data_IF_704045997601
#
_entry.id   IF_704045997601
#
_cell.length_a   1.000
_cell.length_b   1.000
_cell.length_c   1.000
_cell.angle_alpha   90.00
_cell.angle_beta   90.00
_cell.angle_gamma   90.00
#
_symmetry.space_group_name_H-M   'P 1'
#
loop_
_entity.id
_entity.type
_entity.pdbx_description
1 polymer ?
#
# COMPACT_ATOMS: atom_id res chain seq x y z
N UNK A 1 8.48 -20.35 6.24
CA UNK A 1 7.79 -19.12 6.54
C UNK A 1 8.64 -18.40 6.57
N UNK A 2 8.77 -17.21 5.48
CA UNK A 2 9.34 -16.28 5.19
C UNK A 2 9.53 -14.87 6.08
N UNK A 3 8.31 -15.09 6.93
CA UNK A 3 8.55 -14.02 7.86
C UNK A 3 8.08 -14.65 9.45
N UNK A 4 8.65 -15.88 9.63
CA UNK A 4 8.47 -16.28 11.28
C UNK A 4 9.11 -14.88 12.05
N UNK A 5 8.58 -14.73 12.82
CA UNK A 5 8.66 -13.32 14.10
C UNK A 5 8.93 -12.13 13.62
N UNK A 6 8.83 -11.71 12.18
CA UNK A 6 8.17 -10.41 11.60
C UNK A 6 7.32 -10.04 12.23
N UNK A 7 7.09 -8.46 12.57
CA UNK A 7 5.84 -7.81 12.73
C UNK A 7 5.57 -6.68 11.81
N UNK A 8 4.61 -7.10 11.10
CA UNK A 8 4.34 -6.40 9.56
C UNK A 8 3.27 -4.97 10.17
N UNK A 9 2.95 -4.13 9.92
CA UNK A 9 1.44 -3.59 9.75
C UNK A 9 1.59 -2.77 8.51
N UNK A 10 0.16 -2.74 7.90
CA UNK A 10 -0.04 -2.40 6.37
C UNK A 10 -1.75 -1.40 6.77
N UNK A 11 -1.33 -0.33 6.16
CA UNK A 11 -2.37 0.60 5.83
C UNK A 11 -3.66 0.28 5.14
N UNK A 12 -4.69 0.68 5.35
CA UNK A 12 -5.86 0.23 3.89
C UNK A 12 -6.16 -1.12 3.99
N UNK A 13 -5.57 -2.14 5.36
CA UNK A 13 -5.61 -3.26 5.43
C UNK A 13 -6.91 -4.22 5.24
N UNK A 14 -8.12 -3.28 5.25
CA UNK A 14 -9.34 -3.75 5.29
C UNK A 14 -9.79 -4.53 4.44
N UNK A 15 -9.78 -4.82 2.99
CA UNK A 15 -10.02 -5.19 1.88
C UNK A 15 -9.02 -4.97 0.77
N UNK A 16 -9.02 -5.86 -0.31
CA UNK A 16 -8.40 -5.70 -1.63
C UNK A 16 -7.48 -6.10 -1.11
N UNK A 17 -5.90 -5.32 -1.81
CA UNK A 17 -4.52 -5.30 -1.46
C UNK A 17 -4.19 -6.00 -0.39
N UNK A 18 -4.90 -4.70 0.14
CA UNK A 18 -4.33 -4.66 1.99
C UNK A 18 -4.29 -6.06 2.34
N UNK A 19 -5.93 -6.31 2.45
CA UNK A 19 -6.00 -7.60 3.22
C UNK A 19 -5.35 -9.00 2.30
N UNK A 20 -5.39 -9.06 1.60
CA UNK A 20 -4.72 -9.85 0.92
C UNK A 20 -3.18 -10.15 1.20
N UNK A 21 -2.32 -8.70 1.14
CA UNK A 21 -1.42 -8.89 1.59
C UNK A 21 -1.26 -9.47 3.32
N UNK A 22 -2.19 -8.81 4.09
CA UNK A 22 -2.32 -9.12 5.15
C UNK A 22 -1.98 -10.98 5.67
N UNK A 23 -3.16 -11.21 4.78
CA UNK A 23 -3.32 -12.69 5.08
C UNK A 23 -1.91 -13.43 4.62
N UNK A 24 -1.65 -13.18 3.08
CA UNK A 24 -0.54 -14.27 2.59
C UNK A 24 0.80 -13.87 3.83
N UNK A 25 1.22 -12.29 4.46
CA UNK A 25 1.96 -12.75 5.07
C UNK A 25 1.64 -13.37 6.74
N UNK A 26 0.28 -13.65 6.97
CA UNK A 26 0.04 -14.34 8.37
C UNK A 26 0.45 -15.69 8.03
N UNK A 27 0.15 -16.24 6.88
CA UNK A 27 0.45 -17.12 5.68
C UNK A 27 1.79 -18.02 5.77
N UNK A 28 2.59 -17.15 5.57
CA UNK A 28 4.17 -17.53 5.73
C UNK A 28 4.62 -16.60 7.05
N UNK A 29 3.94 -16.91 8.30
CA UNK A 29 4.31 -16.87 9.63
C UNK A 29 4.84 -15.25 10.39
N UNK A 30 4.48 -14.44 9.78
CA UNK A 30 4.72 -12.96 10.16
C UNK A 30 3.30 -12.95 11.48
N UNK A 31 3.44 -12.23 12.11
CA UNK A 31 2.94 -11.57 13.05
C UNK A 31 2.39 -9.59 12.42
N UNK A 32 0.80 -9.85 12.16
CA UNK A 32 -0.07 -8.62 11.34
C UNK A 32 -1.14 -7.94 12.34
N UNK A 33 -0.72 -6.66 11.68
CA UNK A 33 -1.44 -5.90 12.66
C UNK A 33 -2.25 -4.72 11.10
N UNK A 34 -3.41 -4.31 10.89
CA UNK A 34 -3.71 -3.44 10.19
C UNK A 34 -4.27 -2.09 10.06
N UNK A 35 -4.80 -1.20 9.88
CA UNK A 35 -4.48 0.48 9.92
C UNK A 35 -6.15 -0.11 9.22
N UNK A 36 -6.94 0.76 10.10
CA UNK A 36 -8.51 0.69 8.74
C UNK A 36 -9.16 1.97 9.04
N UNK A 37 -9.70 2.77 8.44
CA UNK A 37 -10.64 3.92 9.00
C UNK A 37 -11.91 3.48 9.15
N UNK A 38 -12.31 2.52 8.38
CA UNK A 38 -13.59 2.17 8.01
C UNK A 38 -14.21 0.28 9.05
N UNK A 39 -14.34 0.81 9.82
CA UNK A 39 -15.15 -0.51 10.90
C UNK A 39 -15.69 -1.35 9.87
N UNK A 40 -16.25 -1.06 8.79
CA UNK A 40 -17.06 -2.42 8.13
C UNK A 40 -15.78 -3.42 7.53
N UNK A 41 -15.32 -2.61 7.07
CA UNK A 41 -14.04 -3.05 6.27
C UNK A 41 -13.07 -3.93 7.23
N UNK A 42 -12.81 -3.13 8.79
CA UNK A 42 -12.19 -3.85 10.05
C UNK A 42 -12.52 -5.13 9.91
N UNK A 43 -14.22 -5.14 10.19
CA UNK A 43 -14.84 -6.34 10.38
C UNK A 43 -14.58 -7.31 10.08
N UNK A 44 -14.99 -7.16 8.35
CA UNK A 44 -14.45 -8.42 7.33
C UNK A 44 -13.29 -8.74 7.10
N UNK A 45 -11.92 -7.86 7.35
CA UNK A 45 -10.97 -8.99 7.76
C UNK A 45 -10.64 -9.32 9.30
N UNK A 46 -10.92 -9.28 10.36
CA UNK A 46 -11.32 -10.06 11.10
C UNK A 46 -11.51 -11.00 10.97
N UNK A 47 -12.85 -11.04 10.47
CA UNK A 47 -13.84 -12.38 10.29
C UNK A 47 -13.12 -13.10 9.28
N UNK A 48 -12.16 -12.38 8.15
CA UNK A 48 -11.64 -13.28 7.19
C UNK A 48 -10.76 -14.17 7.17
N UNK A 49 -9.69 -13.61 7.97
CA UNK A 49 -8.70 -14.10 9.10
C UNK A 49 -8.85 -14.94 9.77
N UNK A 50 -9.75 -14.76 10.75
CA UNK A 50 -10.05 -16.09 11.81
C UNK A 50 -11.06 -17.27 10.94
N UNK A 51 -11.71 -16.75 9.87
CA UNK A 51 -12.25 -18.34 8.98
C UNK A 51 -11.14 -18.85 8.68
N UNK A 52 -9.59 -18.54 8.47
CA UNK A 52 -8.21 -19.03 7.72
C UNK A 52 -7.70 -19.45 8.85
N UNK A 53 -8.66 -19.46 10.08
CA UNK A 53 -7.40 -19.26 11.39
C UNK A 53 -6.26 -19.04 12.02
N UNK A 54 -6.00 -17.51 11.34
CA UNK A 54 -5.14 -16.52 11.37
C UNK A 54 -5.82 -15.57 12.78
N UNK A 55 -4.87 -15.09 13.26
CA UNK A 55 -4.79 -13.75 14.36
C UNK A 55 -4.46 -12.72 13.72
N UNK A 56 -5.36 -11.89 13.46
CA UNK A 56 -5.31 -10.45 12.51
C UNK A 56 -5.47 -9.38 13.81
N UNK A 57 -4.30 -8.55 13.88
CA UNK A 57 -4.79 -7.38 15.31
C UNK A 57 -5.60 -5.80 13.80
N UNK A 58 -6.10 -5.19 14.34
CA UNK A 58 -6.46 -3.79 14.01
C UNK A 58 -6.03 -2.94 14.92
N UNK A 59 -5.88 -1.88 14.03
CA UNK A 59 -6.14 -0.46 14.60
C UNK A 59 -6.57 0.40 13.80
N UNK A 60 -7.49 1.35 14.68
CA UNK A 60 -8.06 2.17 13.91
C UNK A 60 -7.74 3.27 13.57
N UNK A 61 -7.95 3.68 12.59
CA UNK A 61 -7.16 5.21 12.48
C UNK A 61 -6.75 5.97 11.29
N UNK A 62 -7.13 7.21 10.93
CA UNK A 62 -6.63 8.00 8.99
C UNK A 62 -5.14 8.37 9.31
N UNK A 63 -4.64 7.61 8.19
CA UNK A 63 -3.07 8.12 7.70
C UNK A 63 -3.18 9.51 7.31
N UNK A 64 -3.74 10.24 7.48
CA UNK A 64 -3.66 11.39 6.71
C UNK A 64 -3.56 12.17 8.52
N UNK A 65 -3.86 11.94 9.31
CA UNK A 65 -3.81 12.41 10.20
C UNK A 65 -2.86 12.16 11.68
N UNK A 66 -1.59 13.08 11.80
CA UNK A 66 -0.46 12.88 12.73
C UNK A 66 -0.53 12.36 13.87
N UNK A 67 -1.39 12.94 14.17
CA UNK A 67 -2.05 12.46 15.68
C UNK A 67 -2.51 10.98 15.60
N UNK A 68 -3.48 10.27 14.90
CA UNK A 68 -3.76 9.35 14.74
C UNK A 68 -2.73 8.28 14.21
N UNK A 69 -1.69 8.38 13.50
CA UNK A 69 -0.52 7.64 13.01
C UNK A 69 0.24 7.52 14.37
N UNK A 70 0.45 8.51 15.33
CA UNK A 70 1.00 8.45 16.29
C UNK A 70 0.55 7.42 17.13
N UNK A 71 -0.62 7.56 17.55
CA UNK A 71 -1.50 6.72 18.19
C UNK A 71 -1.42 5.46 17.90
N UNK A 72 -1.59 4.94 16.67
CA UNK A 72 -2.03 3.68 16.42
C UNK A 72 -0.78 3.02 15.97
N UNK A 73 0.63 3.63 15.83
CA UNK A 73 2.09 3.29 15.93
C UNK A 73 2.35 2.96 17.27
N UNK A 74 2.03 3.39 18.16
CA UNK A 74 2.21 3.36 19.53
C UNK A 74 1.75 1.97 19.99
N UNK A 75 0.24 1.98 19.63
CA UNK A 75 -0.75 0.78 20.02
C UNK A 75 0.04 -0.66 19.41
N UNK A 76 0.52 -0.47 18.19
CA UNK A 76 1.36 -1.33 17.24
C UNK A 76 2.48 -2.26 17.82
N UNK A 77 3.42 -0.91 18.45
CA UNK A 77 4.67 -1.62 19.41
C UNK A 77 4.28 -1.95 20.76
N UNK A 78 3.01 -1.63 21.28
CA UNK A 78 2.66 -1.73 22.31
C UNK A 78 2.28 -3.72 21.93
N UNK A 79 1.92 -4.07 21.19
CA UNK A 79 1.27 -5.05 20.93
C UNK A 79 1.57 -5.88 20.39
N UNK A 80 3.27 -5.30 19.51
CA UNK A 80 3.78 -6.76 18.63
C UNK A 80 5.63 -6.28 19.44
N UNK A 81 6.34 -5.30 20.25
CA UNK A 81 6.93 -5.15 20.73
C UNK A 81 8.19 -4.91 19.57
N UNK A 82 7.88 -4.45 18.69
CA UNK A 82 8.71 -4.35 17.63
C UNK A 82 7.93 -3.91 16.02
N UNK A 83 8.46 -3.06 14.99
CA UNK A 83 7.88 -3.46 13.83
C UNK A 83 9.02 -3.52 12.56
N UNK A 84 8.82 -4.87 12.14
CA UNK A 84 10.35 -5.01 10.56
C UNK A 84 9.45 -4.78 9.42
N UNK A 85 8.37 -4.90 8.86
CA UNK A 85 7.74 -4.72 7.88
C UNK A 85 6.82 -3.46 7.68
N UNK A 86 6.65 -2.26 7.12
CA UNK A 86 5.57 -1.28 7.32
C UNK A 86 5.12 -1.59 5.38
N UNK A 87 3.61 -1.96 5.07
CA UNK A 87 3.21 -1.19 3.85
C UNK A 87 2.30 -0.03 3.83
N UNK A 88 2.74 0.88 3.20
CA UNK A 88 1.62 2.05 2.96
C UNK A 88 0.88 1.76 1.71
N UNK A 89 -0.37 1.22 2.04
CA UNK A 89 -1.30 0.96 0.82
C UNK A 89 -2.99 1.67 1.01
N UNK A 90 -3.21 2.17 2.23
CA UNK A 90 -4.21 3.25 2.31
C UNK A 90 -3.94 4.01 0.96
N UNK A 91 -5.14 4.35 0.29
CA UNK A 91 -5.45 5.25 -0.71
C UNK A 91 -6.95 5.69 -0.86
N UNK A 92 -7.08 6.42 -1.81
CA UNK A 92 -8.67 6.60 -2.47
C UNK A 92 -8.63 7.72 -3.82
N UNK A 93 -9.24 7.30 -4.53
CA UNK A 93 -9.31 8.26 -5.51
C UNK A 93 -10.74 8.59 -6.01
N UNK A 94 -10.59 10.14 -5.88
CA UNK A 94 -12.07 11.38 -6.28
C UNK A 94 -12.03 11.64 -7.70
N UNK A 95 -12.76 10.82 -8.36
CA UNK A 95 -12.94 10.88 -10.09
C UNK A 95 -14.27 12.23 -10.41
N UNK A 96 -13.76 12.96 -11.04
CA UNK A 96 -14.05 14.78 -11.32
C UNK A 96 -13.39 15.30 -12.45
N UNK A 97 -14.06 15.34 -13.27
CA UNK A 97 -13.81 16.32 -14.94
C UNK A 97 -12.72 17.61 -14.06
N UNK A 98 -11.58 17.82 -14.82
CA UNK A 98 -10.68 18.94 -14.73
C UNK A 98 -11.19 20.29 -14.17
N UNK A 99 -12.42 20.59 -14.91
CA UNK A 99 -12.96 22.14 -14.86
C UNK A 99 -13.87 21.83 -13.47
N UNK A 100 -14.22 20.76 -12.89
CA UNK A 100 -15.23 20.74 -11.83
C UNK A 100 -13.83 20.78 -10.78
N UNK A 101 -12.55 19.90 -10.91
CA UNK A 101 -11.98 19.19 -9.52
C UNK A 101 -11.08 20.71 -8.54
N UNK A 102 -11.70 20.31 -7.68
CA UNK A 102 -12.11 20.87 -6.55
C UNK A 102 -10.33 21.36 -5.67
N UNK A 103 -9.90 22.04 -4.93
CA UNK A 103 -9.06 22.49 -4.19
C UNK A 103 -8.96 21.30 -2.68
N UNK A 104 -10.28 20.84 -2.38
CA UNK A 104 -10.43 20.17 -1.54
C UNK A 104 -10.26 18.54 -2.22
N UNK A 105 -10.61 18.49 -2.78
CA UNK A 105 -10.73 17.07 -3.95
C UNK A 105 -9.12 16.90 -3.74
N UNK A 106 -8.03 17.65 -4.01
CA UNK A 106 -7.16 17.93 -4.08
C UNK A 106 -6.14 17.62 -2.90
N UNK A 107 -5.90 18.14 -1.81
CA UNK A 107 -6.04 18.24 -0.36
C UNK A 107 -6.15 17.14 0.03
N UNK A 108 -7.87 16.76 -0.17
CA UNK A 108 -7.71 15.38 0.88
C UNK A 108 -6.79 14.08 -0.15
N UNK A 109 -7.12 14.04 -1.58
CA UNK A 109 -6.27 13.25 -1.95
C UNK A 109 -4.68 12.96 -1.93
N UNK A 110 -4.32 14.25 -1.75
CA UNK A 110 -2.83 14.32 -1.16
C UNK A 110 -2.54 14.15 0.13
N UNK A 111 -3.42 14.60 0.64
CA UNK A 111 -3.22 14.00 2.46
C UNK A 111 -3.23 12.34 2.51
N UNK A 112 -3.92 12.05 2.31
CA UNK A 112 -4.36 10.02 2.22
C UNK A 112 -3.12 9.47 1.46
N UNK A 113 -2.78 10.13 0.14
CA UNK A 113 -2.21 8.94 -0.73
C UNK A 113 -0.49 9.51 -0.84
N UNK A 114 0.16 10.49 0.04
CA UNK A 114 1.23 10.94 -0.24
C UNK A 114 1.49 11.28 1.41
N UNK A 115 0.52 12.58 1.78
CA UNK A 115 1.39 12.67 3.33
C UNK A 115 1.18 11.76 4.18
N UNK A 116 0.16 11.00 4.01
CA UNK A 116 0.25 9.83 5.01
C UNK A 116 1.04 8.62 4.95
N UNK A 117 1.58 8.54 3.59
CA UNK A 117 2.87 7.05 3.44
C UNK A 117 4.43 8.33 3.83
N UNK A 118 4.27 9.28 3.94
CA UNK A 118 4.81 10.39 4.98
C UNK A 118 5.15 9.99 6.41
N UNK A 119 3.72 10.46 6.42
CA UNK A 119 3.86 9.91 7.95
C UNK A 119 4.01 8.47 8.72
N UNK A 120 3.29 7.83 8.11
CA UNK A 120 3.51 6.42 8.47
C UNK A 120 4.96 6.11 8.28
N UNK A 121 5.47 6.36 7.12
CA UNK A 121 6.96 6.11 6.88
C UNK A 121 7.90 6.53 8.68
N UNK A 122 7.45 7.74 8.56
CA UNK A 122 8.05 8.45 9.10
C UNK A 122 8.07 7.77 10.93
N UNK A 123 6.72 7.43 11.22
CA UNK A 123 6.82 7.37 12.38
C UNK A 123 7.40 5.62 12.66
N UNK A 124 7.16 4.62 11.85
CA UNK A 124 8.12 3.12 11.81
C UNK A 124 9.57 3.91 11.64
N UNK A 125 9.93 4.58 10.97
CA UNK A 125 11.55 4.67 10.56
C UNK A 125 12.15 4.79 12.08
N UNK A 126 11.17 5.75 13.21
CA UNK A 126 11.90 5.91 14.58
C UNK A 126 12.60 4.44 15.05
N UNK A 127 11.07 3.48 15.11
CA UNK A 127 11.41 1.57 15.61
C UNK A 127 12.71 0.89 15.06
N UNK A 128 12.41 1.29 13.47
CA UNK A 128 13.22 0.55 12.44
C UNK A 128 14.55 0.67 13.03
N UNK A 129 14.88 2.22 12.49
CA UNK A 129 16.34 2.64 13.03
C UNK A 129 17.53 2.10 14.14
N UNK A 130 16.31 2.31 15.55
CA UNK A 130 16.79 1.51 16.74
C UNK A 130 17.07 0.80 16.74
N UNK A 131 16.88 -0.09 15.68
CA UNK A 131 17.11 -1.71 15.62
C UNK A 131 17.76 -1.89 14.14
N UNK A 132 18.11 -1.03 13.65
CA UNK A 132 18.94 -1.24 12.11
C UNK A 132 18.54 -2.05 11.26
N UNK A 133 17.07 -2.27 11.34
CA UNK A 133 16.58 -2.83 10.47
C UNK A 133 15.50 -2.25 10.01
N UNK A 134 14.87 -2.53 8.75
CA UNK A 134 13.48 -2.59 8.38
C UNK A 134 13.17 -2.58 6.88
N UNK A 135 11.73 -2.72 6.79
CA UNK A 135 11.47 -2.70 4.85
C UNK A 135 10.22 -1.59 5.38
N UNK A 136 10.50 -1.05 4.37
CA UNK A 136 9.19 0.10 4.04
C UNK A 136 8.78 -0.08 2.23
N UNK A 137 7.35 -0.81 2.13
CA UNK A 137 6.81 -0.55 0.96
C UNK A 137 6.24 0.24 0.45
N UNK A 138 5.66 1.03 -0.13
CA UNK A 138 4.99 1.93 -0.72
C UNK A 138 4.30 1.39 -2.16
N UNK A 139 2.81 1.83 -1.85
CA UNK A 139 1.70 1.42 -2.87
C UNK A 139 1.54 2.81 -3.93
N UNK A 140 2.04 2.90 -4.76
CA UNK A 140 1.97 3.51 -5.92
C UNK A 140 0.95 3.32 -6.81
N UNK A 141 0.94 3.45 -8.18
CA UNK A 141 0.28 3.24 -9.35
C UNK A 141 0.36 3.26 -10.38
N UNK A 142 0.04 2.75 -11.53
CA UNK A 142 0.18 2.93 -13.00
C UNK A 142 0.34 4.28 -13.28
N UNK A 143 -0.43 5.00 -12.77
CA UNK A 143 -1.23 6.42 -12.61
C UNK A 143 -0.14 7.39 -12.28
N UNK A 144 0.53 6.99 -11.62
CA UNK A 144 2.07 7.67 -10.93
C UNK A 144 3.08 7.43 -12.13
N UNK A 145 2.84 6.74 -13.04
CA UNK A 145 4.55 6.49 -14.12
C UNK A 145 4.25 7.46 -15.23
N UNK A 146 4.86 8.34 -15.66
CA UNK A 146 5.15 8.80 -17.10
C UNK A 146 4.84 8.30 -17.90
N UNK A 147 3.65 8.93 -18.41
CA UNK A 147 2.35 8.70 -19.78
C UNK A 147 1.21 8.01 -19.14
N UNK A 148 1.23 7.45 -18.32
CA UNK A 148 -0.05 6.80 -17.64
C UNK A 148 -1.04 7.50 -16.65
N UNK A 149 -0.92 8.67 -16.58
CA UNK A 149 -2.23 9.44 -16.18
C UNK A 149 -3.38 9.18 -16.80
N UNK A 150 -4.34 9.42 -16.14
CA UNK A 150 -6.50 8.81 -15.92
C UNK A 150 -6.75 10.40 -16.01
N UNK A 151 -7.82 10.82 -16.50
CA UNK A 151 -8.63 11.56 -16.62
C UNK A 151 -9.65 11.30 -15.43
N UNK A 152 -9.71 13.02 -15.00
CA UNK A 152 -10.53 13.21 -13.64
C UNK A 152 -9.91 12.56 -12.75
N UNK A 153 -8.67 12.03 -12.30
CA UNK A 153 -7.92 11.39 -11.43
C UNK A 153 -6.55 12.65 -11.12
N UNK A 154 -6.29 13.31 -11.67
CA UNK A 154 -4.87 13.95 -11.83
C UNK A 154 -4.31 14.18 -10.36
N UNK A 155 -4.96 14.28 -9.79
CA UNK A 155 -4.74 14.66 -8.09
C UNK A 155 -4.47 13.64 -7.46
N UNK A 156 -4.67 12.38 -7.63
CA UNK A 156 -4.46 10.73 -7.61
C UNK A 156 -3.19 10.38 -8.52
N UNK A 157 -2.84 11.02 -9.81
CA UNK A 157 -1.93 10.63 -10.45
C UNK A 157 -0.47 11.16 -9.96
N UNK A 158 -1.12 12.14 -9.76
CA UNK A 158 0.34 13.60 -9.15
C UNK A 158 1.23 12.77 -7.73
N UNK A 159 -0.18 12.78 -6.64
CA UNK A 159 0.15 12.00 -5.48
C UNK A 159 0.82 10.52 -5.74
N UNK A 160 0.74 9.71 -6.57
CA UNK A 160 1.04 8.50 -7.03
C UNK A 160 2.33 8.40 -7.67
N UNK A 161 2.91 9.29 -8.19
CA UNK A 161 4.30 9.80 -8.78
C UNK A 161 4.88 10.17 -7.91
N UNK A 162 4.55 11.45 -7.12
CA UNK A 162 4.90 12.25 -5.32
C UNK A 162 5.33 10.59 -4.78
N UNK A 163 4.60 9.81 -4.50
CA UNK A 163 5.15 8.61 -3.93
C UNK A 163 6.22 8.07 -4.33
N UNK A 164 6.18 7.76 -5.54
CA UNK A 164 7.25 6.89 -6.48
C UNK A 164 8.78 7.86 -6.34
N UNK A 165 8.97 9.23 -6.21
CA UNK A 165 10.15 9.71 -6.06
C UNK A 165 10.11 10.26 -4.22
N UNK A 166 9.36 10.05 -3.66
CA UNK A 166 9.20 10.14 -1.71
C UNK A 166 10.15 8.69 -1.68
N UNK A 167 9.68 7.48 -2.21
CA UNK A 167 10.53 6.14 -1.69
C UNK A 167 12.37 6.49 -2.72
N UNK A 168 12.36 7.08 -3.75
CA UNK A 168 13.67 6.68 -3.86
C UNK A 168 14.58 8.00 -3.10
N UNK A 169 13.87 8.85 -2.42
CA UNK A 169 14.69 9.85 -0.96
C UNK A 169 14.58 9.57 0.10
N UNK A 170 13.60 8.52 0.58
CA UNK A 170 13.62 7.89 1.61
C UNK A 170 14.88 6.59 1.68
N UNK A 171 14.71 6.53 0.36
CA UNK A 171 15.54 5.17 0.69
C UNK A 171 17.34 5.97 0.91
N UNK A 172 17.14 6.21 0.23
CA UNK A 172 18.81 7.46 0.26
C UNK A 172 19.14 7.78 2.20
N UNK A 173 18.57 8.40 2.27
CA UNK A 173 18.12 9.17 3.87
C UNK A 173 18.46 7.69 4.72
N UNK A 174 17.44 6.52 5.09
CA UNK A 174 17.33 5.47 5.56
C UNK A 174 18.35 4.29 5.54
N UNK A 175 19.12 4.76 4.49
CA UNK A 175 20.52 3.33 4.01
C UNK A 175 21.13 3.41 4.89
N UNK A 176 22.04 2.80 5.60
CA UNK A 176 21.70 1.26 5.11
C UNK A 176 20.73 0.16 5.55
N UNK A 177 20.13 0.74 6.70
CA UNK A 177 19.67 0.04 7.70
C UNK A 177 17.82 -0.39 6.82
N UNK A 178 17.59 1.05 6.62
CA UNK A 178 16.05 0.33 6.34
C UNK A 178 15.96 0.47 4.67
N UNK A 179 15.28 -0.58 3.78
CA UNK A 179 14.94 -0.41 2.31
C UNK A 179 13.62 -0.06 2.30
N UNK A 180 13.69 0.72 1.54
CA UNK A 180 12.45 1.72 1.09
C UNK A 180 12.41 1.70 -0.46
N UNK A 181 10.87 0.51 -0.72
CA UNK A 181 10.72 0.17 -2.58
C UNK A 181 9.26 0.50 -2.46
N UNK A 182 8.92 0.63 -3.90
CA UNK A 182 7.67 0.88 -4.40
C UNK A 182 7.15 -0.14 -4.93
N UNK A 183 5.63 -0.72 -5.06
CA UNK A 183 5.02 -1.04 -5.69
C UNK A 183 3.80 -0.44 -6.86
N UNK A 184 4.21 -0.59 -7.72
CA UNK A 184 2.72 0.24 -9.01
C UNK A 184 1.89 -0.78 -9.49
N UNK A 185 1.04 -1.09 -8.97
CA UNK A 185 -0.37 -2.22 -9.34
C UNK A 185 -0.75 -1.35 -10.79
N UNK A 186 -0.45 -2.22 -11.74
CA UNK A 186 -1.74 -2.04 -12.97
C UNK A 186 -3.31 -2.58 -12.38
N UNK A 187 -4.25 -2.23 -13.42
CA UNK A 187 -6.00 -2.44 -12.97
C UNK A 187 -6.15 -4.05 -12.31
N UNK A 188 -5.93 -3.68 -11.34
CA UNK A 188 -6.52 -4.71 -10.42
C UNK A 188 -8.19 -4.88 -10.03
N UNK A 189 -8.73 -5.69 -9.71
CA UNK A 189 -9.86 -6.17 -9.58
C UNK A 189 -9.74 -6.65 -8.35
N UNK A 190 -10.64 -5.47 -7.64
CA UNK A 190 -10.57 -5.26 -5.92
C UNK A 190 -12.58 -4.97 -6.19
N UNK A 191 -12.70 -4.75 -4.95
CA UNK A 191 -14.34 -4.14 -4.97
C UNK A 191 -14.62 -2.64 -5.66
N UNK A 192 -13.49 -1.92 -5.80
CA UNK A 192 -13.33 -0.47 -6.30
C UNK A 192 -13.69 -0.68 -7.90
N UNK A 193 -13.03 -1.53 -8.34
CA UNK A 193 -12.94 -2.01 -10.07
C UNK A 193 -14.30 -2.62 -10.55
N UNK A 194 -14.48 -3.14 -9.25
CA UNK A 194 -15.41 -4.48 -9.92
C UNK A 194 -17.16 -3.82 -9.96
N UNK A 195 -17.45 -2.69 -9.12
CA UNK A 195 -18.46 -1.41 -9.36
C UNK A 195 -18.07 -0.97 -10.89
N UNK A 196 -17.16 -1.35 -11.44
CA UNK A 196 -16.94 0.06 -13.04
C UNK A 196 -17.84 -0.63 -13.57
N UNK A 197 -18.52 0.33 -14.53
CA UNK A 197 -19.11 -0.34 -16.12
C UNK A 197 -18.60 -1.48 -16.65
N UNK A 198 -18.84 -2.14 -17.79
CA UNK A 198 -18.54 -3.47 -18.37
C UNK A 198 -17.60 -2.95 -18.98
N UNK A 199 -17.86 -2.14 -20.15
CA UNK A 199 -16.96 -1.18 -20.90
C UNK A 199 -15.60 -0.65 -20.21
N UNK A 200 -15.96 -0.21 -19.73
CA UNK A 200 -14.51 0.34 -19.01
C UNK A 200 -13.58 -0.70 -18.40
N UNK A 201 -14.26 -2.20 -17.61
CA UNK A 201 -13.51 -3.11 -17.70
C UNK A 201 -13.13 -3.70 -18.79
N UNK A 202 -13.47 -3.83 -19.81
CA UNK A 202 -13.03 -4.39 -20.77
C UNK A 202 -11.64 -3.81 -21.62
N UNK A 203 -12.04 -2.31 -21.84
CA UNK A 203 -10.68 -1.44 -21.91
C UNK A 203 -9.85 -1.63 -21.03
N UNK A 204 -9.87 -2.22 -19.39
CA UNK A 204 -8.53 -2.42 -18.94
C UNK A 204 -7.74 -3.49 -18.68
N UNK A 205 -8.98 -4.53 -19.09
CA UNK A 205 -8.30 -5.99 -19.64
C UNK A 205 -7.44 -5.80 -21.53
N UNK A 206 -8.00 -5.32 -22.14
CA UNK A 206 -7.59 -4.88 -23.41
C UNK A 206 -6.11 -4.08 -23.47
N UNK A 207 -6.30 -3.24 -22.66
CA UNK A 207 -5.07 -2.35 -22.36
C UNK A 207 -4.35 -3.24 -21.61
N UNK A 208 -4.23 -4.42 -20.73
CA UNK A 208 -2.95 -4.82 -20.57
C UNK A 208 -2.62 -6.25 -21.82
N UNK A 209 -1.49 -6.23 -21.53
CA UNK A 209 -0.88 -7.32 -22.45
C UNK A 209 -1.10 -8.78 -22.12
N UNK A 210 -1.37 -9.33 -20.81
CA UNK A 210 -1.51 -9.82 -19.91
C UNK A 210 -3.50 -10.60 -20.33
N UNK A 211 -4.27 -9.85 -21.01
CA UNK A 211 -5.17 -9.81 -21.27
C UNK A 211 -6.15 -10.11 -20.14
N UNK A 212 -5.71 -9.45 -19.03
CA UNK A 212 -6.83 -9.56 -17.82
C UNK A 212 -6.30 -8.52 -16.83
N UNK A 213 -7.02 -8.23 -15.98
CA UNK A 213 -6.98 -7.59 -14.48
C UNK A 213 -6.28 -8.41 -13.92
N UNK A 214 -5.25 -8.07 -12.77
CA UNK A 214 -4.68 -8.55 -12.15
C UNK A 214 -5.25 -9.19 -10.92
N UNK A 215 -5.13 -10.15 -10.14
CA UNK A 215 -5.68 -10.05 -8.80
C UNK A 215 -5.19 -9.71 -7.72
N UNK A 216 -5.97 -9.51 -6.32
CA UNK A 216 -5.28 -8.94 -5.52
C UNK A 216 -3.41 -9.23 -4.92
N UNK A 217 -3.77 -10.86 -5.02
CA UNK A 217 -2.51 -11.99 -5.37
C UNK A 217 -1.51 -11.90 -5.97
N UNK A 218 -1.56 -11.10 -7.03
CA UNK A 218 -0.33 -10.79 -8.18
C UNK A 218 0.64 -9.41 -7.37
N UNK A 219 -0.86 -8.58 -7.01
CA UNK A 219 0.26 -7.37 -6.29
C UNK A 219 0.93 -7.86 -5.15
N UNK A 220 0.54 -8.58 -3.87
CA UNK A 220 0.33 -8.33 -2.91
C UNK A 220 1.59 -10.24 -2.87
N UNK A 221 2.32 -10.58 -3.64
CA UNK A 221 3.15 -11.43 -4.05
C UNK A 221 4.34 -10.62 -3.93
N UNK A 222 4.50 -9.31 -5.44
CA UNK A 222 5.44 -8.69 -5.48
C UNK A 222 5.64 -8.11 -3.81
N UNK A 223 4.36 -7.53 -2.89
CA UNK A 223 4.89 -7.06 -1.58
C UNK A 223 5.29 -7.53 -1.05
N UNK A 224 4.95 -9.30 -0.85
CA UNK A 224 5.82 -9.98 -0.15
C UNK A 224 7.25 -10.12 -0.26
N UNK A 225 7.74 -10.00 -1.60
CA UNK A 225 9.33 -9.91 -2.18
C UNK A 225 10.06 -9.07 -1.97
N UNK A 226 9.56 -7.95 -2.18
CA UNK A 226 10.12 -6.95 -1.84
C UNK A 226 10.49 -6.70 0.19
N UNK A 227 9.46 -7.29 0.58
CA UNK A 227 9.47 -7.37 2.08
C UNK A 227 10.39 -8.45 2.84
N UNK A 228 10.57 -9.78 1.97
CA UNK A 228 11.20 -10.37 2.47
C UNK A 228 12.87 -10.82 2.08
N UNK A 229 13.69 -11.34 2.64
CA UNK A 229 15.15 -11.38 2.92
C UNK A 229 15.83 -11.30 1.37
N UNK A 230 14.97 -12.22 0.35
CA UNK A 230 15.39 -12.10 -1.15
C UNK A 230 15.49 -10.77 -1.50
N UNK A 231 14.73 -9.58 -1.38
CA UNK A 231 15.31 -8.69 -1.65
C UNK A 231 15.74 -7.72 -1.14
N UNK A 232 17.06 -8.05 0.11
CA UNK A 232 17.92 -7.47 1.06
C UNK A 232 18.69 -6.02 -0.17
N UNK A 233 19.23 -6.50 -1.32
CA UNK A 233 19.80 -5.54 -2.36
C UNK A 233 18.94 -4.40 -3.26
N UNK A 234 17.44 -4.34 -2.64
CA UNK A 234 16.74 -3.34 -3.45
C UNK A 234 16.39 -2.73 -2.16
N UNK A 235 16.62 -1.58 -2.84
CA UNK A 235 16.58 0.09 -2.64
C UNK A 235 16.03 0.97 -2.94
N UNK A 236 15.10 1.90 -3.22
CA UNK A 236 14.79 3.34 -4.24
C UNK A 236 14.19 2.36 -5.31
N UNK A 237 14.26 1.14 -5.68
CA UNK A 237 13.46 0.39 -6.67
C UNK A 237 11.55 0.84 -6.77
N UNK A 238 11.18 0.89 -8.06
CA UNK A 238 9.77 0.82 -8.47
C UNK A 238 9.59 -0.58 -9.64
N UNK A 239 8.65 -0.76 -8.65
CA UNK A 239 8.24 -2.53 -8.57
C UNK A 239 6.76 -2.32 -9.68
N UNK A 240 6.79 -2.55 -11.06
CA UNK A 240 5.84 -2.54 -12.11
C UNK A 240 4.85 -4.01 -11.38
N UNK A 241 3.90 -3.84 -11.17
CA UNK A 241 2.95 -4.92 -11.74
C UNK A 241 1.47 -4.73 -12.49
N UNK A 242 1.76 -4.22 -13.53
CA UNK A 242 0.87 -4.13 -14.17
C UNK A 242 0.73 -4.81 -15.56
N UNK A 243 1.07 -6.21 -15.81
CA UNK A 243 0.51 -6.95 -16.73
C UNK A 243 1.35 -6.57 -18.37
N UNK A 244 2.23 -5.69 -18.26
CA UNK A 244 2.53 -4.64 -19.63
C UNK A 244 1.32 -3.54 -19.60
N UNK A 245 0.72 -3.01 -18.98
CA UNK A 245 0.13 -2.25 -19.40
C UNK A 245 0.42 0.03 -19.82
N UNK A 246 1.83 -0.32 -18.77
CA UNK A 246 2.71 0.53 -19.37
C UNK A 246 3.60 0.49 -20.50
N UNK A 247 3.73 -0.67 -21.06
CA UNK A 247 4.88 -0.96 -21.90
C UNK A 247 3.97 0.14 -23.47
N UNK A 248 3.21 0.43 -23.60
CA UNK A 248 2.62 1.70 -24.78
C UNK A 248 3.22 2.61 -24.82
#
# INVERSE_FOLDING_TARGET
MKFKEKAALITGGGRGIGLTTALLMLAEGARVGIVEVNEAHTRHALETARAKGFELKAFAGDVSKKDQVERFMAAFIKEFGRIDILVNNAGLAISRPFLEKTVEDWVKTLEVNLIGVFLCSQAAAKYMLAKKSGKIINISSIRGIDHCGREGIMDYSAAKAGVINLTQTMAKELAPHINVNTVAPGHTLTEMTASLPEAVRKNMIEGSYLKRMAQPEDIAKAILFLASDDANFFTGQLLLVDGGFSLK
#
